data_IF_778835533490
#
_entry.id   IF_778835533490
#
_cell.length_a   1.000
_cell.length_b   1.000
_cell.length_c   1.000
_cell.angle_alpha   90.00
_cell.angle_beta   90.00
_cell.angle_gamma   90.00
#
_symmetry.space_group_name_H-M   'P 1'
#
loop_
_entity.id
_entity.type
_entity.pdbx_description
1 polymer ?
#
# COMPACT_ATOMS: atom_id res chain seq x y z
N UNK A 1 5.32 -1.64 -42.35
CA UNK A 1 4.74 -0.68 -41.45
C UNK A 1 4.08 -0.86 -41.05
N UNK A 2 3.15 -1.29 -40.52
CA UNK A 2 1.77 -1.16 -39.78
C UNK A 2 1.48 -1.01 -38.30
N UNK A 3 0.85 -0.06 -38.32
CA UNK A 3 1.00 0.48 -36.71
C UNK A 3 -0.42 -0.30 -36.07
N UNK A 4 -0.16 -1.23 -35.58
CA UNK A 4 -1.14 -1.64 -34.65
C UNK A 4 -2.02 -0.91 -33.80
N UNK A 5 -2.42 -0.26 -33.67
CA UNK A 5 -3.42 0.77 -32.88
C UNK A 5 -4.62 -0.22 -31.62
N UNK A 6 -4.06 -0.82 -30.51
CA UNK A 6 -4.63 -1.41 -29.33
C UNK A 6 -5.54 -0.31 -29.16
N UNK A 7 -6.50 -0.60 -29.00
CA UNK A 7 -7.48 0.41 -28.30
C UNK A 7 -7.78 -0.55 -27.12
N UNK A 8 -7.25 0.19 -26.23
CA UNK A 8 -7.36 -0.40 -24.38
C UNK A 8 -8.71 0.54 -24.09
N UNK A 9 -9.76 -0.05 -23.93
CA UNK A 9 -11.02 0.19 -23.07
C UNK A 9 -10.63 0.44 -21.42
N UNK A 10 -10.85 1.93 -21.32
CA UNK A 10 -10.65 2.05 -19.68
C UNK A 10 -11.92 0.77 -18.83
N UNK A 11 -11.85 -0.03 -18.07
CA UNK A 11 -12.62 -0.07 -17.10
C UNK A 11 -12.43 1.06 -16.35
N UNK A 12 -13.46 1.76 -15.79
CA UNK A 12 -13.78 2.42 -14.94
C UNK A 12 -13.58 1.93 -13.36
N UNK A 13 -12.80 2.21 -12.47
CA UNK A 13 -13.03 1.27 -11.50
C UNK A 13 -14.08 2.24 -10.66
N UNK A 14 -15.21 1.57 -9.82
CA UNK A 14 -16.07 1.90 -8.95
C UNK A 14 -15.78 1.84 -7.65
N UNK A 15 -16.22 2.61 -6.69
CA UNK A 15 -16.28 2.22 -5.27
C UNK A 15 -16.57 1.11 -4.61
N UNK A 16 -16.53 0.62 -3.51
CA UNK A 16 -17.32 -0.04 -2.49
C UNK A 16 -18.43 0.59 -1.85
N UNK A 17 -18.22 1.91 -1.58
CA UNK A 17 -19.28 2.59 -1.50
C UNK A 17 -20.65 2.63 -2.36
N UNK A 18 -20.21 2.97 -3.50
CA UNK A 18 -21.06 2.89 -5.15
C UNK A 18 -21.71 1.55 -4.99
N UNK A 19 -21.27 0.32 -5.04
CA UNK A 19 -21.65 -0.96 -4.71
C UNK A 19 -22.45 -1.35 -3.83
N UNK A 20 -22.23 -0.46 -2.55
CA UNK A 20 -22.98 -0.87 -1.78
C UNK A 20 -24.37 0.31 -1.86
N UNK A 21 -24.06 1.47 -2.26
CA UNK A 21 -25.57 2.20 -3.06
C UNK A 21 -25.81 1.71 -3.76
N UNK A 22 -25.27 1.21 -4.99
CA UNK A 22 -26.43 0.30 -6.13
C UNK A 22 -27.11 -0.78 -5.28
N UNK A 23 -26.53 -1.33 -4.39
CA UNK A 23 -27.80 -2.54 -3.40
C UNK A 23 -28.50 -1.63 -2.53
N UNK A 24 -27.94 -0.88 -2.12
CA UNK A 24 -29.90 -0.25 -1.44
C UNK A 24 -30.35 0.38 -2.83
N UNK A 25 -30.02 0.89 -3.87
CA UNK A 25 -31.17 1.53 -4.79
C UNK A 25 -31.84 -0.25 -5.62
N UNK A 26 -31.15 -0.98 -5.52
CA UNK A 26 -31.65 -2.43 -6.51
C UNK A 26 -32.80 -3.11 -5.60
N UNK A 27 -32.51 -2.69 -3.85
CA UNK A 27 -33.29 -2.99 -2.65
C UNK A 27 -34.29 -2.03 -2.64
N UNK A 28 -34.43 -0.85 -2.83
CA UNK A 28 -34.94 0.11 -3.00
C UNK A 28 -36.38 -0.30 -3.96
N UNK A 29 -35.60 -0.44 -4.95
CA UNK A 29 -36.49 -0.97 -6.21
C UNK A 29 -37.76 -2.17 -5.68
N UNK A 30 -36.84 -3.31 -5.27
CA UNK A 30 -37.88 -4.14 -4.42
C UNK A 30 -38.74 -3.94 -3.04
N UNK A 31 -38.29 -2.67 -2.88
CA UNK A 31 -39.22 -2.66 -1.27
C UNK A 31 -39.84 -1.42 -1.39
N UNK A 32 -40.25 -0.97 -3.00
CA UNK A 32 -41.15 -0.01 -2.85
C UNK A 32 -42.63 -0.19 -4.09
N UNK A 33 -42.16 -1.49 -4.43
CA UNK A 33 -43.58 -2.14 -5.40
C UNK A 33 -44.56 -2.88 -4.36
N UNK A 34 -45.72 -2.36 -4.58
CA UNK A 34 -46.68 -3.25 -4.05
C UNK A 34 -47.02 -4.28 -4.35
N UNK A 35 -46.95 -5.47 -3.22
CA UNK A 35 -47.35 -6.76 -4.53
C UNK A 35 -48.56 -7.27 -4.28
N UNK A 36 -49.59 -6.37 -5.79
CA UNK A 36 -50.60 -6.29 -6.32
C UNK A 36 -50.67 -7.35 -6.85
N UNK A 37 -51.15 -8.25 -6.48
CA UNK A 37 -51.63 -10.03 -7.28
C UNK A 37 -52.58 -9.85 -8.97
N UNK A 38 -52.24 -8.46 -9.63
CA UNK A 38 -52.75 -8.92 -10.75
C UNK A 38 -52.04 -7.65 -11.98
N UNK A 39 -50.72 -6.99 -11.75
CA UNK A 39 -50.96 -6.41 -13.12
C UNK A 39 -49.03 -6.93 -12.92
N UNK A 40 -48.18 -7.51 -13.91
CA UNK A 40 -47.34 -8.04 -14.18
C UNK A 40 -45.56 -7.11 -13.77
N UNK A 41 -45.09 -7.90 -12.93
CA UNK A 41 -43.68 -7.10 -12.68
C UNK A 41 -42.83 -8.16 -14.19
N UNK A 42 -42.93 -7.58 -15.46
CA UNK A 42 -42.47 -8.14 -16.79
C UNK A 42 -40.45 -8.59 -16.10
N UNK A 43 -40.70 -9.92 -15.77
CA UNK A 43 -39.12 -10.16 -16.39
C UNK A 43 -39.60 -11.75 -16.94
N UNK A 44 -40.11 -12.24 -17.75
CA UNK A 44 -40.22 -13.26 -18.13
C UNK A 44 -39.13 -13.25 -19.61
N UNK A 45 -38.85 -14.83 -20.09
CA UNK A 45 -39.13 -16.19 -20.10
C UNK A 45 -38.06 -17.03 -20.63
N UNK A 46 -37.99 -18.07 -19.69
CA UNK A 46 -37.88 -19.56 -19.86
C UNK A 46 -36.70 -20.38 -20.25
N UNK A 47 -35.51 -19.30 -20.50
CA UNK A 47 -33.89 -20.09 -21.13
C UNK A 47 -32.91 -19.80 -20.20
N UNK A 48 -33.30 -18.98 -18.95
CA UNK A 48 -31.62 -18.88 -18.02
C UNK A 48 -30.90 -17.82 -18.43
N UNK A 49 -31.41 -17.01 -18.85
CA UNK A 49 -29.90 -15.90 -19.56
C UNK A 49 -30.22 -14.76 -17.97
N UNK A 50 -29.00 -14.28 -17.96
CA UNK A 50 -28.89 -13.00 -17.02
C UNK A 50 -28.87 -11.73 -17.71
N UNK A 51 -29.86 -10.91 -16.77
CA UNK A 51 -29.95 -9.31 -17.06
C UNK A 51 -29.04 -8.80 -16.36
N UNK A 52 -28.10 -7.92 -16.58
CA UNK A 52 -27.43 -6.93 -16.74
C UNK A 52 -27.56 -5.58 -16.89
N UNK A 53 -27.89 -4.94 -15.50
CA UNK A 53 -28.28 -3.48 -15.74
C UNK A 53 -27.18 -2.41 -16.14
N UNK A 54 -26.64 -1.90 -17.22
CA UNK A 54 -25.63 -0.91 -18.01
C UNK A 54 -25.78 0.17 -16.93
N UNK A 55 -25.14 0.60 -15.79
CA UNK A 55 -24.60 1.80 -15.23
C UNK A 55 -23.76 1.81 -14.66
N UNK A 56 -22.90 3.02 -15.71
CA UNK A 56 -20.94 3.26 -15.52
C UNK A 56 -20.24 2.15 -14.91
N UNK A 57 -20.41 1.07 -15.30
CA UNK A 57 -19.42 0.06 -15.51
C UNK A 57 -19.42 -0.95 -14.42
N UNK A 58 -20.32 -0.81 -13.66
CA UNK A 58 -20.45 -2.05 -12.99
C UNK A 58 -21.47 -3.14 -13.84
N UNK A 59 -21.05 -4.32 -14.03
CA UNK A 59 -21.80 -5.45 -14.58
C UNK A 59 -21.93 -6.53 -13.34
N UNK A 60 -23.25 -5.81 -12.75
CA UNK A 60 -23.67 -6.58 -11.82
C UNK A 60 -24.97 -8.05 -12.82
N UNK A 61 -24.64 -9.15 -12.29
CA UNK A 61 -25.59 -10.26 -12.35
C UNK A 61 -26.56 -10.63 -11.82
N UNK A 62 -27.83 -10.47 -12.00
CA UNK A 62 -29.03 -10.98 -11.13
C UNK A 62 -29.03 -12.18 -11.80
N UNK A 63 -28.78 -13.13 -11.01
CA UNK A 63 -27.99 -14.60 -11.57
C UNK A 63 -29.87 -15.51 -11.28
N UNK A 64 -30.79 -15.38 -10.48
CA UNK A 64 -31.61 -15.94 -10.50
C UNK A 64 -32.70 -15.07 -9.99
N UNK A 65 -34.17 -15.05 -10.06
CA UNK A 65 -35.17 -14.70 -9.50
C UNK A 65 -36.33 -15.41 -9.24
N UNK A 66 -36.70 -16.09 -7.97
CA UNK A 66 -37.78 -17.17 -7.86
C UNK A 66 -38.97 -16.52 -7.14
N UNK A 67 -40.22 -16.86 -7.92
CA UNK A 67 -41.35 -16.28 -6.73
C UNK A 67 -41.74 -17.66 -6.63
N UNK A 68 -42.23 -18.08 -5.65
CA UNK A 68 -42.86 -18.74 -5.21
C UNK A 68 -44.33 -17.97 -4.33
N UNK A 69 -46.03 -18.42 -4.65
CA UNK A 69 -46.74 -17.68 -3.80
C UNK A 69 -46.88 -16.90 -2.58
N UNK A 70 -45.94 -17.32 -1.84
CA UNK A 70 -45.54 -16.83 -0.53
C UNK A 70 -44.06 -16.05 -0.40
N UNK A 71 -43.55 -16.64 -1.27
CA UNK A 71 -42.04 -15.72 -1.16
C UNK A 71 -41.48 -15.30 -2.09
N UNK A 72 -40.40 -14.20 -2.52
CA UNK A 72 -39.71 -13.49 -3.50
C UNK A 72 -38.49 -14.15 -3.29
N UNK A 73 -37.21 -14.34 -3.75
CA UNK A 73 -35.42 -14.72 -3.98
C UNK A 73 -35.18 -14.17 -4.50
N UNK A 74 -33.97 -12.91 -4.51
CA UNK A 74 -33.34 -12.69 -5.41
C UNK A 74 -31.60 -12.88 -5.35
N UNK A 75 -31.00 -13.70 -6.21
CA UNK A 75 -29.45 -13.50 -6.04
C UNK A 75 -28.53 -13.07 -6.70
N UNK A 76 -28.13 -11.89 -6.63
CA UNK A 76 -26.99 -10.78 -6.32
C UNK A 76 -25.66 -11.88 -6.50
N UNK A 77 -25.17 -11.53 -7.66
CA UNK A 77 -23.20 -12.21 -7.73
C UNK A 77 -22.75 -10.79 -7.83
N UNK A 78 -21.81 -10.45 -6.75
CA UNK A 78 -20.76 -9.47 -6.91
C UNK A 78 -19.69 -10.05 -6.22
N UNK A 79 -18.36 -10.74 -7.59
CA UNK A 79 -17.31 -11.47 -6.91
C UNK A 79 -16.53 -10.55 -6.06
N UNK A 80 -16.02 -11.33 -5.13
CA UNK A 80 -15.99 -12.48 -4.50
C UNK A 80 -17.63 -12.72 -3.53
N UNK A 81 -18.36 -11.70 -3.47
CA UNK A 81 -19.88 -12.11 -2.81
C UNK A 81 -21.07 -12.42 -3.44
N UNK A 82 -21.94 -13.33 -2.80
CA UNK A 82 -23.41 -13.50 -3.03
C UNK A 82 -24.36 -13.28 -1.75
N UNK A 83 -25.29 -12.07 -2.68
CA UNK A 83 -26.21 -12.12 -1.87
C UNK A 83 -27.88 -12.27 -2.29
N UNK A 84 -28.60 -13.56 -0.95
CA UNK A 84 -29.90 -13.88 -1.46
C UNK A 84 -30.64 -13.08 -0.63
N UNK A 85 -31.69 -12.33 -1.11
CA UNK A 85 -32.73 -11.72 -0.53
C UNK A 85 -33.88 -12.52 -0.57
N UNK A 86 -34.37 -12.93 0.59
CA UNK A 86 -35.65 -13.62 0.81
C UNK A 86 -36.89 -12.53 1.17
N UNK A 87 -37.87 -12.04 0.56
CA UNK A 87 -38.87 -11.67 1.08
C UNK A 87 -40.15 -12.89 1.63
N UNK A 88 -40.64 -12.32 2.33
CA UNK A 88 -41.98 -13.26 2.72
C UNK A 88 -43.21 -12.08 2.15
N UNK A 89 -44.26 -12.90 1.71
CA UNK A 89 -45.72 -11.91 0.99
C UNK A 89 -46.56 -11.98 2.20
N UNK A 90 -46.15 -12.35 3.06
CA UNK A 90 -47.18 -12.31 4.37
C UNK A 90 -46.83 -11.51 5.70
N UNK A 91 -45.14 -12.02 6.05
CA UNK A 91 -44.73 -11.07 6.73
C UNK A 91 -43.94 -9.99 6.16
N UNK A 92 -43.92 -8.35 6.79
CA UNK A 92 -43.43 -7.68 6.02
C UNK A 92 -41.54 -8.16 6.66
N UNK A 93 -41.16 -9.00 7.28
CA UNK A 93 -39.99 -9.48 7.15
C UNK A 93 -39.45 -9.58 6.65
N UNK A 94 -37.98 -9.18 5.82
CA UNK A 94 -37.18 -9.87 4.95
C UNK A 94 -35.64 -10.40 5.44
N UNK A 95 -35.28 -11.17 4.64
CA UNK A 95 -34.20 -11.81 5.38
C UNK A 95 -33.14 -11.78 4.00
N UNK A 96 -31.86 -11.67 4.44
CA UNK A 96 -31.12 -11.40 3.44
C UNK A 96 -29.22 -11.99 3.68
N UNK A 97 -29.29 -13.45 2.82
CA UNK A 97 -28.67 -14.10 3.53
C UNK A 97 -27.10 -13.35 2.22
N UNK A 98 -26.25 -13.43 2.92
CA UNK A 98 -24.75 -12.90 2.89
C UNK A 98 -23.83 -13.80 2.93
N UNK A 99 -23.40 -14.60 1.73
CA UNK A 99 -22.60 -15.40 1.36
C UNK A 99 -20.93 -15.01 0.96
N UNK A 100 -19.93 -15.14 1.35
CA UNK A 100 -18.44 -14.80 0.89
C UNK A 100 -17.51 -16.25 1.31
N UNK A 101 -17.39 -17.29 0.36
CA UNK A 101 -16.70 -18.49 0.42
C UNK A 101 -16.19 -18.01 0.80
N UNK A 102 -14.68 -17.42 0.25
CA UNK A 102 -13.28 -16.76 0.41
C UNK A 102 -13.06 -15.71 1.56
N UNK A 103 -14.09 -15.13 2.27
CA UNK A 103 -14.04 -14.75 3.39
C UNK A 103 -14.11 -15.52 4.16
N UNK A 104 -14.99 -16.91 4.36
CA UNK A 104 -15.24 -17.73 5.42
C UNK A 104 -16.74 -17.53 5.78
N UNK A 105 -17.84 -16.67 5.36
CA UNK A 105 -18.95 -15.88 5.89
C UNK A 105 -20.11 -16.29 4.95
N UNK A 106 -20.71 -17.30 5.92
CA UNK A 106 -21.97 -17.34 5.29
C UNK A 106 -23.29 -16.94 6.42
N UNK A 107 -24.00 -15.54 6.67
CA UNK A 107 -24.89 -15.01 7.30
C UNK A 107 -26.18 -14.58 7.08
N UNK A 108 -26.99 -15.17 8.00
CA UNK A 108 -28.69 -14.47 7.34
C UNK A 108 -28.80 -13.47 7.97
N UNK A 109 -29.36 -12.06 7.86
CA UNK A 109 -29.70 -10.85 8.02
C UNK A 109 -31.38 -11.03 8.38
N UNK A 110 -32.04 -11.14 9.21
CA UNK A 110 -33.50 -10.96 9.16
C UNK A 110 -34.32 -9.76 10.44
N UNK A 111 -34.85 -8.83 9.64
CA UNK A 111 -35.83 -7.88 10.34
C UNK A 111 -37.11 -7.81 10.48
N UNK A 112 -37.72 -7.39 11.60
CA UNK A 112 -39.56 -6.95 11.21
C UNK A 112 -39.44 -6.21 9.56
N UNK A 113 -38.48 -5.59 9.24
CA UNK A 113 -38.74 -4.93 8.40
C UNK A 113 -37.31 -4.51 7.57
N UNK A 114 -37.89 -4.27 6.10
CA UNK A 114 -36.71 -3.92 5.32
C UNK A 114 -35.68 -3.35 5.80
N UNK A 115 -35.78 -2.33 6.55
CA UNK A 115 -34.92 -1.06 7.03
C UNK A 115 -34.32 -1.61 8.12
N UNK A 116 -34.46 -2.20 9.07
CA UNK A 116 -33.91 -2.71 9.95
C UNK A 116 -33.02 -4.28 9.64
N UNK A 117 -33.79 -4.89 8.34
CA UNK A 117 -32.88 -5.69 8.03
C UNK A 117 -31.68 -5.05 7.67
N UNK A 118 -31.83 -4.12 6.72
CA UNK A 118 -30.48 -3.43 5.76
C UNK A 118 -29.67 -3.26 6.93
N UNK A 119 -30.10 -2.31 8.24
CA UNK A 119 -28.80 -1.87 9.48
C UNK A 119 -28.51 -3.02 9.80
N UNK A 120 -28.84 -4.19 10.22
CA UNK A 120 -28.02 -5.52 10.47
C UNK A 120 -27.01 -5.38 9.51
N UNK A 121 -27.23 -5.78 8.19
CA UNK A 121 -25.98 -5.82 7.10
C UNK A 121 -25.12 -4.96 7.10
N UNK A 122 -25.81 -3.49 7.32
CA UNK A 122 -24.53 -2.33 7.82
C UNK A 122 -23.91 -1.96 8.91
N UNK A 123 -24.18 -2.84 9.73
CA UNK A 123 -23.70 -2.86 11.21
C UNK A 123 -22.80 -4.49 10.68
N UNK A 124 -22.81 -5.27 10.20
CA UNK A 124 -22.00 -6.49 9.72
C UNK A 124 -20.97 -5.62 9.12
N UNK A 125 -21.40 -5.12 8.09
CA UNK A 125 -20.53 -5.02 6.81
C UNK A 125 -19.30 -3.62 7.64
N UNK A 126 -19.78 -3.09 8.98
CA UNK A 126 -18.89 -2.28 9.65
C UNK A 126 -17.89 -3.28 10.73
N UNK A 127 -18.35 -4.45 11.10
CA UNK A 127 -17.88 -5.35 12.17
C UNK A 127 -16.85 -5.68 11.41
N UNK A 128 -15.85 -6.09 12.79
CA UNK A 128 -14.97 -6.28 12.84
C UNK A 128 -14.92 -8.06 12.07
N UNK A 129 -15.55 -8.85 11.80
CA UNK A 129 -16.24 -9.93 11.43
C UNK A 129 -16.43 -9.59 10.01
N UNK A 130 -16.50 -8.90 9.69
CA UNK A 130 -16.87 -8.76 7.91
C UNK A 130 -15.07 -8.09 7.92
N UNK A 131 -15.05 -7.58 8.39
CA UNK A 131 -13.53 -6.47 7.93
C UNK A 131 -12.47 -7.09 7.77
N UNK A 132 -11.98 -7.68 8.63
CA UNK A 132 -10.74 -8.45 9.68
C UNK A 132 -10.85 -9.64 7.85
N UNK A 133 -11.39 -10.52 8.27
CA UNK A 133 -11.21 -11.48 7.14
C UNK A 133 -11.39 -10.75 5.60
N UNK A 134 -11.94 -9.76 5.03
CA UNK A 134 -11.80 -8.85 3.89
C UNK A 134 -10.23 -8.17 3.68
N UNK A 135 -9.84 -7.40 4.52
CA UNK A 135 -8.76 -6.68 4.86
C UNK A 135 -7.81 -7.75 4.74
N UNK A 136 -7.54 -8.85 5.23
CA UNK A 136 -7.07 -9.86 4.84
C UNK A 136 -6.92 -10.59 3.63
N UNK A 137 -7.96 -10.66 2.86
CA UNK A 137 -7.91 -11.06 1.56
C UNK A 137 -7.66 -10.22 0.49
N UNK A 138 -7.87 -8.75 0.78
CA UNK A 138 -7.22 -7.55 -0.12
C UNK A 138 -5.89 -7.31 -0.21
N UNK A 139 -5.04 -7.58 1.41
CA UNK A 139 -3.91 -7.44 1.48
C UNK A 139 -3.05 -8.64 1.49
N UNK A 140 -3.78 -9.81 1.08
CA UNK A 140 -3.22 -11.45 0.74
C UNK A 140 -2.63 -11.22 -1.19
N UNK A 141 -2.90 -10.45 -1.62
CA UNK A 141 -1.76 -10.61 -2.73
C UNK A 141 -2.58 -9.46 -3.98
N UNK A 142 -3.39 -8.38 -3.00
CA UNK A 142 -4.29 -7.36 -4.18
C UNK A 142 -3.97 -6.11 -4.81
N UNK A 143 -3.70 -5.11 -5.61
CA UNK A 143 -3.16 -4.11 -5.85
C UNK A 143 -3.42 -2.85 -5.11
N UNK A 144 -4.50 -2.94 -4.84
CA UNK A 144 -4.57 -2.18 -3.59
C UNK A 144 -4.42 -2.75 -2.09
N UNK A 145 -3.59 -3.26 -1.70
CA UNK A 145 -3.34 -4.08 -0.42
C UNK A 145 -2.54 -2.62 0.14
N UNK A 146 -2.88 -2.77 1.19
CA UNK A 146 -2.07 -1.51 1.92
C UNK A 146 -1.41 -1.89 3.31
N UNK A 147 -1.38 -3.07 3.88
CA UNK A 147 -0.28 -3.69 4.47
C UNK A 147 0.96 -4.35 3.99
N UNK A 148 0.25 -5.06 3.10
CA UNK A 148 1.53 -6.08 2.94
C UNK A 148 1.35 -6.39 1.56
N UNK A 149 2.09 -7.41 0.45
CA UNK A 149 1.90 -7.97 -0.89
C UNK A 149 1.71 -7.26 -2.04
N UNK A 150 2.33 -5.89 -1.66
CA UNK A 150 2.31 -4.52 -2.98
C UNK A 150 3.23 -3.92 -2.15
N UNK A 151 4.59 -3.50 -3.45
CA UNK A 151 5.45 -2.50 -2.85
C UNK A 151 4.98 -0.75 -2.64
N UNK A 152 3.65 -0.73 -2.43
CA UNK A 152 3.46 0.34 -1.80
C UNK A 152 2.89 0.39 -0.58
N UNK A 153 2.16 -1.19 -0.37
CA UNK A 153 2.20 -1.72 0.95
C UNK A 153 2.80 -0.54 2.46
N UNK A 154 2.76 -0.67 3.50
CA UNK A 154 2.99 -0.30 4.70
C UNK A 154 4.43 -0.87 5.16
N UNK A 155 4.58 -1.92 5.48
CA UNK A 155 5.66 -2.94 5.54
C UNK A 155 6.57 -2.88 4.86
N UNK A 156 6.44 -2.88 3.47
CA UNK A 156 7.57 -2.20 2.58
C UNK A 156 8.00 -1.44 2.49
N UNK A 157 7.03 -0.02 2.50
CA UNK A 157 7.63 1.19 2.45
C UNK A 157 8.68 1.57 3.68
N UNK A 158 7.99 0.93 4.86
CA UNK A 158 9.07 0.98 6.31
C UNK A 158 10.39 0.52 6.09
N UNK A 159 10.16 -0.84 5.39
CA UNK A 159 11.68 -1.66 4.85
C UNK A 159 12.32 -1.20 4.04
N UNK A 160 11.52 -0.06 2.90
CA UNK A 160 12.59 0.83 2.12
C UNK A 160 13.40 1.81 2.58
N UNK A 161 12.43 2.31 3.66
CA UNK A 161 12.81 3.43 4.34
C UNK A 161 14.43 2.99 5.40
N UNK A 162 14.14 2.07 5.99
CA UNK A 162 15.16 1.73 6.68
C UNK A 162 16.47 0.86 6.38
N UNK A 163 15.80 0.46 5.09
CA UNK A 163 16.88 -0.14 4.43
C UNK A 163 17.65 0.76 3.61
N UNK A 164 17.25 1.84 2.79
CA UNK A 164 17.54 2.38 2.37
C UNK A 164 18.53 3.74 2.64
N UNK A 165 17.96 4.05 3.80
CA UNK A 165 18.72 5.02 4.85
C UNK A 165 20.39 5.14 4.95
N UNK A 166 20.46 3.44 4.77
CA UNK A 166 21.96 3.18 5.35
C UNK A 166 22.47 2.37 3.68
N UNK A 167 21.48 1.94 2.87
CA UNK A 167 22.39 1.08 1.96
C UNK A 167 22.38 2.27 0.57
N UNK A 168 21.73 3.19 0.42
CA UNK A 168 21.51 4.62 -0.51
C UNK A 168 22.17 5.64 0.47
N UNK A 169 23.40 5.46 1.28
CA UNK A 169 24.31 6.55 1.87
C UNK A 169 25.04 6.79 0.99
N UNK A 170 25.25 7.91 0.77
CA UNK A 170 26.71 8.39 -0.30
C UNK A 170 27.58 9.11 0.62
N UNK A 171 28.77 8.62 0.49
CA UNK A 171 30.10 8.98 1.48
C UNK A 171 30.06 10.65 1.29
N UNK A 172 30.69 11.16 2.10
CA UNK A 172 31.14 12.61 2.60
C UNK A 172 31.46 13.10 0.85
N UNK A 173 31.40 14.66 0.49
CA UNK A 173 32.57 14.78 -0.20
C UNK A 173 33.77 15.42 0.48
N UNK A 174 35.04 15.55 -0.65
CA UNK A 174 35.78 15.77 0.19
C UNK A 174 36.25 17.84 0.98
N UNK A 175 34.66 18.07 0.27
CA UNK A 175 34.56 19.33 1.05
C UNK A 175 34.03 19.34 2.42
N UNK A 176 33.34 18.75 2.47
CA UNK A 176 32.45 18.39 3.60
C UNK A 176 33.43 17.21 4.67
N UNK A 177 34.45 16.59 3.90
CA UNK A 177 35.44 16.20 5.29
C UNK A 177 36.27 16.96 5.76
N UNK A 178 36.30 18.47 5.07
CA UNK A 178 36.93 18.98 5.10
C UNK A 178 36.32 20.35 6.03
N UNK A 179 35.55 20.65 6.19
CA UNK A 179 34.35 21.39 6.85
C UNK A 179 33.90 20.52 8.45
N UNK A 180 33.93 19.16 8.26
CA UNK A 180 33.80 18.46 9.40
C UNK A 180 34.55 18.31 10.37
N UNK A 181 36.17 18.27 10.21
CA UNK A 181 37.60 18.48 10.91
C UNK A 181 37.14 20.10 11.39
N UNK A 182 36.89 21.31 10.97
CA UNK A 182 37.19 22.77 11.34
C UNK A 182 35.76 22.53 12.07
N UNK A 183 34.75 22.10 12.48
CA UNK A 183 33.50 22.69 13.31
C UNK A 183 33.10 22.31 14.52
N UNK A 184 33.65 21.44 15.08
CA UNK A 184 34.00 20.63 16.60
C UNK A 184 32.27 20.69 17.50
N UNK A 185 31.00 21.26 16.95
CA UNK A 185 29.53 20.98 16.87
C UNK A 185 29.07 19.58 16.62
N UNK A 186 28.45 19.20 17.08
CA UNK A 186 27.75 17.82 16.83
C UNK A 186 26.79 18.22 15.58
N UNK A 187 26.84 17.38 14.34
CA UNK A 187 25.86 18.00 13.22
C UNK A 187 25.05 17.35 13.40
N UNK A 188 23.68 18.43 13.36
CA UNK A 188 22.23 17.75 13.30
C UNK A 188 22.10 18.22 11.77
N UNK A 189 21.31 16.74 10.97
CA UNK A 189 21.27 16.74 10.11
C UNK A 189 19.43 16.70 10.20
N UNK A 190 18.93 18.15 9.03
CA UNK A 190 17.51 17.86 8.80
C UNK A 190 17.53 17.13 7.39
N UNK A 191 16.86 16.62 6.80
CA UNK A 191 16.25 16.06 5.48
C UNK A 191 15.12 16.54 5.53
N UNK A 192 14.42 16.33 3.95
CA UNK A 192 12.79 16.92 3.64
C UNK A 192 13.18 16.26 1.98
N UNK A 193 12.28 14.98 2.03
CA UNK A 193 12.36 14.12 1.15
C UNK A 193 10.48 14.61 0.53
N UNK A 194 10.25 14.69 -0.90
CA UNK A 194 8.75 15.06 -1.23
C UNK A 194 9.61 13.55 -2.93
N UNK A 195 8.15 12.79 -2.93
CA UNK A 195 8.17 11.95 -4.06
C UNK A 195 7.12 11.77 -4.25
N UNK A 196 6.72 11.22 -5.66
CA UNK A 196 5.21 11.42 -6.99
C UNK A 196 5.78 9.84 -7.12
N UNK A 197 4.78 9.17 -6.92
CA UNK A 197 4.97 8.11 -7.84
C UNK A 197 3.22 7.53 -8.42
N UNK A 198 3.76 7.02 -10.00
CA UNK A 198 2.61 6.82 -10.30
C UNK A 198 3.08 4.89 -11.01
N UNK A 199 1.62 4.51 -10.67
CA UNK A 199 1.83 2.71 -10.78
C UNK A 199 0.49 2.47 -11.13
N UNK A 200 0.51 1.01 -11.83
CA UNK A 200 -0.13 0.46 -13.02
C UNK A 200 -0.23 -1.21 -11.69
N UNK A 201 -0.92 -1.57 -11.53
CA UNK A 201 -1.04 -3.13 -10.69
C UNK A 201 -2.62 -3.60 -11.15
N UNK A 202 -2.64 -4.54 -12.05
CA UNK A 202 -3.57 -5.85 -12.87
C UNK A 202 -4.68 -4.54 -13.23
N UNK A 203 -4.63 -3.89 -14.14
CA UNK A 203 -5.66 -2.61 -14.97
C UNK A 203 -5.56 -2.02 -13.87
N UNK A 204 -5.31 -1.29 -12.38
CA UNK A 204 -5.83 -0.46 -11.89
C UNK A 204 -5.02 0.35 -12.06
N UNK A 205 -5.01 1.80 -11.79
CA UNK A 205 -4.23 3.00 -12.08
C UNK A 205 -3.87 3.66 -10.81
N UNK A 206 -3.06 4.18 -10.55
CA UNK A 206 -2.77 4.60 -8.93
C UNK A 206 -1.71 5.83 -9.15
N UNK A 207 -2.19 6.45 -8.17
CA UNK A 207 -0.62 7.67 -7.66
C UNK A 207 -0.67 7.64 -6.40
N UNK A 208 1.36 8.28 -5.88
CA UNK A 208 1.42 8.18 -4.87
C UNK A 208 2.01 9.35 -4.68
N UNK A 209 1.77 10.25 -3.33
CA UNK A 209 2.57 11.35 -3.01
C UNK A 209 3.30 11.37 -1.97
N UNK A 210 4.07 11.42 -1.54
CA UNK A 210 5.21 11.15 -0.21
C UNK A 210 5.86 12.59 0.05
N UNK A 211 5.63 12.66 1.54
CA UNK A 211 6.91 13.42 2.30
C UNK A 211 7.42 12.68 3.23
N UNK A 212 8.47 13.27 3.52
CA UNK A 212 9.17 12.33 4.89
C UNK A 212 10.68 13.43 5.33
N UNK A 213 10.16 14.13 5.93
CA UNK A 213 10.96 14.89 6.85
C UNK A 213 12.01 13.85 7.62
N UNK A 214 12.81 13.97 7.93
CA UNK A 214 14.15 12.61 8.46
C UNK A 214 14.72 13.92 9.31
N UNK A 215 15.26 13.26 10.25
CA UNK A 215 16.19 14.25 11.37
C UNK A 215 17.27 13.43 12.09
N UNK A 216 18.49 13.43 11.78
CA UNK A 216 19.35 12.67 12.37
C UNK A 216 20.45 13.00 13.22
N UNK A 217 20.37 13.02 14.29
CA UNK A 217 21.72 13.10 15.62
C UNK A 217 22.64 12.15 15.82
N UNK A 218 23.81 13.22 15.59
CA UNK A 218 25.13 12.42 15.53
C UNK A 218 25.59 11.84 16.70
N UNK A 219 25.89 10.75 17.06
CA UNK A 219 26.39 10.28 18.57
C UNK A 219 27.63 10.62 19.04
N UNK A 220 28.38 10.41 19.74
CA UNK A 220 29.86 10.37 20.41
C UNK A 220 30.99 11.83 19.72
N UNK A 221 31.92 11.52 20.13
CA UNK A 221 33.31 12.44 20.43
C UNK A 221 33.42 12.30 18.62
N UNK A 222 33.28 10.97 17.95
CA UNK A 222 33.96 10.50 16.97
C UNK A 222 32.76 10.88 15.29
N UNK A 223 31.47 11.16 16.19
CA UNK A 223 30.28 11.44 15.06
C UNK A 223 29.66 10.29 14.33
N UNK A 224 30.00 8.96 14.03
CA UNK A 224 29.93 8.16 13.29
C UNK A 224 28.85 7.68 13.51
N UNK A 225 28.36 7.35 14.85
CA UNK A 225 27.09 7.04 15.28
C UNK A 225 25.86 7.49 15.18
N UNK A 226 24.97 7.22 14.35
CA UNK A 226 23.68 8.44 13.80
C UNK A 226 22.79 7.37 14.95
N UNK A 227 21.49 8.42 15.02
CA UNK A 227 20.51 7.99 15.45
C UNK A 227 19.33 8.62 14.41
N UNK A 228 18.82 8.18 13.30
CA UNK A 228 17.99 8.85 12.37
C UNK A 228 16.07 8.69 12.65
N UNK A 229 15.38 9.53 12.82
CA UNK A 229 14.17 9.47 13.13
C UNK A 229 13.67 9.86 11.35
N UNK A 230 12.40 9.11 11.51
CA UNK A 230 11.44 9.81 9.96
C UNK A 230 10.10 9.51 9.95
N UNK A 231 9.60 10.01 9.68
CA UNK A 231 8.04 10.64 9.68
C UNK A 231 7.50 10.62 8.49
N UNK A 232 7.45 8.90 7.25
CA UNK A 232 6.65 9.64 6.23
C UNK A 232 5.27 9.53 6.58
N UNK A 233 4.88 10.71 5.57
CA UNK A 233 3.35 11.36 5.17
C UNK A 233 3.21 10.34 3.97
N UNK A 234 2.49 10.22 3.78
CA UNK A 234 2.00 9.83 2.20
C UNK A 234 -0.03 9.84 1.88
N UNK A 235 0.42 10.29 0.62
CA UNK A 235 -1.24 10.07 -0.05
C UNK A 235 -0.86 9.00 -1.12
N UNK A 236 -2.23 8.17 -0.85
CA UNK A 236 -2.18 7.30 -1.81
C UNK A 236 -3.66 7.10 -2.78
N UNK A 237 -3.44 7.18 -4.04
CA UNK A 237 -5.15 7.03 -4.86
C UNK A 237 -4.75 6.00 -5.96
N UNK A 238 -5.83 5.21 -5.85
CA UNK A 238 -6.12 3.92 -6.62
C UNK A 238 -7.48 4.05 -6.94
N UNK A 239 -8.16 4.14 -8.73
CA UNK A 239 -9.20 4.50 -9.03
C UNK A 239 -9.68 5.47 -8.28
N UNK A 240 -9.14 6.62 -7.80
CA UNK A 240 -10.14 7.76 -7.14
C UNK A 240 -10.07 7.59 -5.77
N UNK A 241 -10.44 6.65 -5.22
CA UNK A 241 -9.88 6.09 -3.78
C UNK A 241 -8.74 6.77 -2.64
N UNK A 242 -8.99 7.23 -1.79
CA UNK A 242 -7.81 8.07 -1.37
C UNK A 242 -7.81 7.27 0.04
N UNK A 243 -6.19 6.89 0.51
CA UNK A 243 -5.66 6.19 1.45
C UNK A 243 -4.37 7.37 1.66
N UNK A 244 -4.87 7.57 3.35
CA UNK A 244 -3.64 8.28 4.29
C UNK A 244 -2.66 7.55 4.93
N UNK A 245 -0.98 7.50 4.63
CA UNK A 245 -0.30 7.00 5.77
C UNK A 245 0.19 7.89 6.02
N UNK A 246 0.69 7.75 7.95
CA UNK A 246 1.58 8.39 8.33
C UNK A 246 1.91 7.27 9.19
N UNK A 247 3.04 7.52 9.40
CA UNK A 247 4.19 6.28 10.43
C UNK A 247 5.61 7.22 10.90
N UNK A 248 6.09 6.75 11.54
CA UNK A 248 7.55 6.84 12.59
C UNK A 248 8.16 5.88 12.43
N UNK A 249 9.63 6.03 12.08
CA UNK A 249 10.93 5.17 12.10
C UNK A 249 12.20 5.52 13.07
N UNK A 250 12.61 4.92 13.15
CA UNK A 250 13.75 5.42 14.54
C UNK A 250 15.11 3.63 14.26
N UNK A 251 16.17 4.76 13.66
CA UNK A 251 17.21 3.81 13.60
C UNK A 251 18.77 4.55 14.00
N UNK A 252 19.09 3.06 14.66
CA UNK A 252 20.29 3.55 15.53
C UNK A 252 21.31 2.79 14.41
N UNK A 253 22.44 3.48 13.29
CA UNK A 253 23.39 3.22 13.03
C UNK A 253 24.90 3.30 13.53
N UNK A 254 25.65 2.53 13.51
CA UNK A 254 26.53 1.71 13.79
C UNK A 254 27.91 1.54 12.78
N UNK A 255 28.27 2.22 12.58
CA UNK A 255 29.45 2.34 11.41
C UNK A 255 30.70 1.11 12.37
N UNK A 256 31.31 0.79 11.64
CA UNK A 256 32.99 0.22 11.76
C UNK A 256 33.79 0.23 10.46
N UNK A 257 34.65 0.40 10.66
CA UNK A 257 35.80 1.56 9.87
C UNK A 257 36.44 -0.07 9.58
N UNK A 258 36.71 -0.84 8.39
CA UNK A 258 37.32 -2.08 8.39
C UNK A 258 38.28 -1.44 7.29
N UNK A 259 39.71 -2.24 7.15
CA UNK A 259 40.97 -1.94 6.11
C UNK A 259 40.68 -1.98 4.45
N UNK A 260 41.12 -1.05 4.10
CA UNK A 260 41.06 -0.83 2.76
C UNK A 260 39.95 -0.23 2.57
N UNK A 261 39.51 0.96 3.58
CA UNK A 261 38.45 2.09 2.67
C UNK A 261 36.78 1.96 2.87
N UNK A 262 36.96 0.14 3.92
CA UNK A 262 35.76 -0.45 3.84
C UNK A 262 35.04 -0.30 5.10
N UNK A 263 33.89 0.38 5.25
CA UNK A 263 33.14 0.50 6.08
C UNK A 263 31.83 -0.56 6.44
N UNK A 264 31.75 -1.28 7.22
CA UNK A 264 30.48 -2.07 7.93
C UNK A 264 29.73 -1.25 8.61
N UNK A 265 28.37 -1.02 8.25
CA UNK A 265 27.56 -0.78 8.66
C UNK A 265 26.22 -1.25 9.43
N UNK A 266 25.90 -1.72 11.14
CA UNK A 266 24.89 -2.15 11.27
C UNK A 266 23.53 -1.07 12.02
N UNK A 267 22.41 -1.12 11.80
CA UNK A 267 21.75 -0.40 11.86
C UNK A 267 20.13 -1.36 12.11
N UNK A 268 19.97 -1.08 13.28
CA UNK A 268 18.73 -1.93 14.19
C UNK A 268 17.44 -0.53 13.95
N UNK A 269 16.42 -1.25 13.78
CA UNK A 269 15.24 -0.48 13.61
C UNK A 269 14.17 -0.60 13.95
N UNK A 270 13.08 0.76 14.47
CA UNK A 270 11.98 0.20 14.72
C UNK A 270 11.22 1.20 13.73
N UNK A 271 10.06 0.53 13.70
CA UNK A 271 9.27 1.74 13.09
C UNK A 271 7.40 1.33 13.55
N UNK A 272 6.57 2.06 13.15
CA UNK A 272 5.54 1.98 13.15
C UNK A 272 4.21 3.32 12.45
N UNK A 273 3.63 2.71 12.39
CA UNK A 273 2.64 3.13 11.14
C UNK A 273 1.26 2.74 11.49
N UNK A 274 0.38 4.36 10.59
CA UNK A 274 -1.31 3.74 10.90
C UNK A 274 -1.54 4.39 9.12
N UNK A 275 -2.34 3.72 8.85
CA UNK A 275 -2.96 3.53 7.45
C UNK A 275 -4.49 4.05 7.54
N UNK A 276 -4.92 4.92 7.11
CA UNK A 276 -6.85 5.19 6.85
C UNK A 276 -7.07 5.69 5.59
N UNK A 277 -8.49 5.34 5.43
CA UNK A 277 -9.09 5.58 4.17
C UNK A 277 -10.05 6.94 4.68
N UNK A 278 -10.30 7.99 3.58
CA UNK A 278 -11.52 8.71 3.95
C UNK A 278 -12.89 7.96 3.27
N UNK A 279 -12.65 7.17 2.45
CA UNK A 279 -14.34 6.11 1.92
C UNK A 279 -14.09 5.18 3.00
N UNK A 280 -13.14 4.40 3.27
CA UNK A 280 -13.32 3.34 4.44
C UNK A 280 -13.20 3.82 5.97
N UNK A 281 -14.06 4.24 6.49
CA UNK A 281 -13.93 4.73 7.65
C UNK A 281 -12.93 3.23 8.79
N UNK A 282 -11.96 2.53 8.24
CA UNK A 282 -11.26 2.18 9.13
C UNK A 282 -9.72 2.64 8.83
N UNK A 283 -8.79 2.00 10.07
CA UNK A 283 -7.59 2.09 9.67
C UNK A 283 -6.61 0.70 10.53
N UNK A 284 -5.63 0.92 9.98
CA UNK A 284 -4.95 0.08 10.21
C UNK A 284 -3.53 0.24 10.85
N UNK A 285 -2.98 -0.28 12.16
CA UNK A 285 -1.42 -0.04 12.21
C UNK A 285 -0.71 -0.97 11.98
N UNK A 286 0.85 -0.75 12.21
CA UNK A 286 1.42 -2.19 11.79
C UNK A 286 2.80 -1.51 12.81
N UNK A 287 3.36 -2.27 13.55
CA UNK A 287 4.76 -1.89 14.17
C UNK A 287 5.25 -2.96 13.45
N UNK A 288 7.03 -2.97 13.81
CA UNK A 288 8.05 -3.81 13.32
C UNK A 288 9.20 -2.90 13.42
N UNK A 289 10.61 -3.79 13.20
CA UNK A 289 11.83 -3.64 12.77
C UNK A 289 12.58 -4.81 12.35
N UNK A 290 13.61 -4.29 12.21
CA UNK A 290 14.53 -5.12 11.43
C UNK A 290 15.86 -4.59 11.72
N UNK A 291 16.83 -5.06 11.08
CA UNK A 291 18.47 -5.01 10.80
C UNK A 291 18.99 -5.19 9.77
N UNK A 292 19.40 -3.70 9.60
CA UNK A 292 20.27 -3.56 7.86
C UNK A 292 21.61 -3.56 8.30
N UNK A 293 22.16 -4.71 7.20
CA UNK A 293 23.65 -4.55 7.19
C UNK A 293 24.41 -3.82 5.82
N UNK A 294 25.25 -3.65 5.89
CA UNK A 294 25.71 -2.60 4.93
C UNK A 294 26.91 -2.73 4.88
N UNK A 295 27.88 -3.65 3.83
CA UNK A 295 29.39 -3.11 3.28
C UNK A 295 29.56 -1.70 2.77
N UNK A 296 29.78 -0.60 2.74
CA UNK A 296 30.29 0.17 1.80
C UNK A 296 31.79 0.25 1.58
N UNK A 297 32.11 0.50 0.39
CA UNK A 297 33.80 0.75 -0.17
C UNK A 297 33.54 2.44 -0.76
N UNK A 298 34.87 3.23 -0.45
CA UNK A 298 34.47 3.85 -1.20
C UNK A 298 36.31 3.49 -1.93
N UNK A 299 36.59 4.38 -3.28
CA UNK A 299 37.91 4.27 -3.69
C UNK A 299 38.09 5.51 -5.24
N UNK A 300 38.95 6.30 -4.75
CA UNK A 300 38.73 7.38 -5.45
C UNK A 300 37.29 8.39 -5.23
N UNK A 301 37.21 8.56 -6.72
CA UNK A 301 35.87 9.48 -7.07
C UNK A 301 34.79 8.21 -7.29
N UNK A 302 34.80 6.55 -6.99
CA UNK A 302 34.13 5.28 -6.92
C UNK A 302 33.41 5.40 -5.52
N UNK A 303 32.44 4.71 -5.35
CA UNK A 303 31.92 4.63 -4.09
C UNK A 303 30.60 3.27 -4.45
N UNK A 304 30.84 2.61 -3.31
CA UNK A 304 28.94 1.75 -3.73
C UNK A 304 29.14 1.15 -2.24
N UNK A 305 28.26 0.56 -2.16
CA UNK A 305 27.43 -0.29 -0.70
C UNK A 305 26.60 -1.41 -1.32
N UNK A 306 26.94 -2.52 -0.75
CA UNK A 306 26.02 -3.62 -0.53
C UNK A 306 25.20 -4.14 0.52
N UNK A 307 24.41 -4.78 0.40
CA UNK A 307 23.24 -4.75 2.45
C UNK A 307 22.59 -6.07 1.79
N UNK A 308 21.99 -6.06 3.15
CA UNK A 308 21.31 -7.05 3.27
C UNK A 308 20.16 -6.21 4.39
N UNK A 309 19.15 -6.72 4.57
CA UNK A 309 18.09 -6.42 5.85
C UNK A 309 16.64 -7.46 6.19
N UNK A 310 17.09 -7.65 7.60
CA UNK A 310 15.86 -8.35 7.98
C UNK A 310 14.66 -7.88 8.76
N UNK A 311 13.40 -8.04 8.60
CA UNK A 311 12.70 -7.44 9.56
C UNK A 311 11.17 -8.29 9.66
N UNK A 312 10.47 -8.23 10.75
CA UNK A 312 9.26 -8.41 11.32
C UNK A 312 8.66 -7.60 11.49
N UNK A 313 7.14 -7.42 11.02
CA UNK A 313 6.24 -6.86 10.86
C UNK A 313 4.80 -7.40 11.54
N UNK A 314 3.43 -7.03 12.32
CA UNK A 314 3.03 -7.32 12.58
C UNK A 314 1.76 -6.11 12.89
N UNK A 315 0.34 -6.51 12.72
CA UNK A 315 -0.60 -5.73 12.72
C UNK A 315 -0.80 -5.24 14.34
N UNK A 316 -1.00 -3.89 14.61
CA UNK A 316 -1.06 -2.93 15.51
C UNK A 316 -2.02 -2.20 15.97
N UNK A 317 -3.02 -2.64 16.38
CA UNK A 317 -4.41 -1.92 16.49
C UNK A 317 -5.27 -1.59 15.32
N UNK A 318 -6.27 -0.95 15.41
CA UNK A 318 -7.39 -0.95 14.32
C UNK A 318 -8.32 -2.41 13.86
N UNK A 319 -8.11 -2.46 12.91
CA UNK A 319 -8.51 -3.69 12.35
C UNK A 319 -7.54 -5.17 12.70
N UNK A 320 -7.92 -6.06 13.25
CA UNK A 320 -6.89 -7.23 13.36
C UNK A 320 -7.01 -7.99 12.51
N UNK A 321 -6.33 -8.11 11.58
CA UNK A 321 -6.28 -9.03 10.37
C UNK A 321 -5.34 -10.04 10.59
N UNK A 322 -4.74 -10.34 11.99
CA UNK A 322 -3.43 -11.63 12.67
C UNK A 322 -2.39 -11.53 11.05
N UNK A 323 -2.12 -10.42 10.51
CA UNK A 323 -0.91 -10.55 9.61
C UNK A 323 -0.03 -10.10 10.31
N UNK A 324 0.75 -10.55 9.71
CA UNK A 324 2.36 -10.66 10.38
C UNK A 324 3.59 -11.02 8.70
N UNK A 325 4.65 -9.93 8.75
CA UNK A 325 5.75 -10.40 7.76
C UNK A 325 6.87 -10.92 8.26
N UNK A 326 7.36 -11.90 7.61
CA UNK A 326 8.87 -11.46 7.30
C UNK A 326 9.38 -11.03 6.39
N UNK A 327 10.18 -9.90 5.99
CA UNK A 327 10.34 -9.21 5.42
C UNK A 327 12.03 -9.15 5.10
N UNK A 328 12.68 -9.71 3.46
CA UNK A 328 14.25 -10.10 3.83
C UNK A 328 14.36 -8.51 2.52
N UNK A 329 15.50 -7.86 2.28
CA UNK A 329 15.87 -7.02 1.58
C UNK A 329 17.36 -7.66 1.08
N UNK A 330 17.82 -7.10 -0.11
CA UNK A 330 19.50 -6.82 -0.39
C UNK A 330 19.53 -5.97 -1.32
N UNK A 331 20.55 -5.79 -1.51
CA UNK A 331 20.63 -4.27 -2.72
C UNK A 331 22.25 -3.92 -2.68
N UNK A 332 22.18 -3.64 -3.80
CA UNK A 332 23.84 -3.13 -4.38
C UNK A 332 23.58 -1.67 -4.83
N UNK A 333 24.20 -0.60 -4.77
CA UNK A 333 24.18 0.67 -4.81
C UNK A 333 25.90 1.06 -5.33
N UNK A 334 26.19 1.86 -6.68
CA UNK A 334 27.08 1.96 -7.62
C UNK A 334 27.01 3.51 -7.74
N UNK A 335 28.05 4.25 -7.21
CA UNK A 335 28.33 5.49 -7.77
C UNK A 335 29.81 6.41 -7.71
N UNK A 336 29.61 7.32 -8.53
CA UNK A 336 30.52 8.50 -8.99
C UNK A 336 30.84 9.63 -8.76
N UNK A 337 31.60 10.01 -7.41
CA UNK A 337 31.96 11.84 -7.67
C UNK A 337 31.99 12.34 -8.76
N UNK A 338 31.51 13.60 -9.77
CA UNK A 338 31.92 14.21 -10.63
C UNK A 338 32.31 16.08 -10.11
N UNK A 339 33.09 15.59 -9.29
CA UNK A 339 33.78 16.73 -8.80
C UNK A 339 34.15 16.82 -7.12
N UNK A 340 34.22 18.13 -6.75
CA UNK A 340 33.47 18.20 -5.33
C UNK A 340 31.77 18.38 -4.78
N UNK A 341 30.88 18.19 -5.58
CA UNK A 341 29.95 18.51 -5.47
C UNK A 341 28.58 18.01 -6.07
N UNK A 342 28.86 16.98 -6.75
CA UNK A 342 27.97 16.19 -7.48
C UNK A 342 28.19 15.16 -7.26
N UNK A 343 27.25 14.12 -7.48
CA UNK A 343 27.67 12.79 -7.07
C UNK A 343 26.24 12.26 -8.22
N UNK A 344 26.77 10.90 -8.79
CA UNK A 344 25.52 10.03 -9.74
C UNK A 344 25.67 8.52 -8.91
N UNK A 345 24.85 8.13 -8.83
CA UNK A 345 24.05 6.68 -8.99
C UNK A 345 23.25 6.08 -8.94
N UNK A 346 23.47 4.46 -9.25
CA UNK A 346 23.26 3.38 -9.61
C UNK A 346 22.50 2.79 -8.66
N UNK A 347 21.76 2.28 -8.13
CA UNK A 347 20.81 0.92 -7.43
C UNK A 347 20.18 -0.17 -7.75
N UNK A 348 20.20 -0.88 -6.89
CA UNK A 348 19.41 -1.89 -7.59
C UNK A 348 19.00 -2.62 -5.52
N UNK A 349 17.62 -2.51 -5.83
CA UNK A 349 16.83 -3.23 -3.95
C UNK A 349 16.08 -4.62 -4.76
N UNK A 350 16.31 -5.68 -4.18
CA UNK A 350 15.36 -6.97 -4.25
C UNK A 350 14.60 -7.00 -2.93
N UNK A 351 13.50 -7.42 -2.60
CA UNK A 351 12.45 -7.38 -1.32
C UNK A 351 11.98 -9.00 -2.31
N UNK A 352 12.13 -9.69 -0.76
CA UNK A 352 11.23 -10.83 -0.38
C UNK A 352 10.51 -11.03 0.59
N UNK A 353 8.76 -10.95 0.30
CA UNK A 353 8.36 -10.97 1.52
C UNK A 353 7.51 -12.42 1.93
N UNK A 354 7.50 -12.50 3.13
CA UNK A 354 6.90 -13.78 3.93
C UNK A 354 5.80 -13.72 4.62
N UNK A 355 4.50 -13.94 4.28
CA UNK A 355 3.17 -13.63 5.30
C UNK A 355 2.68 -14.95 5.75
N UNK A 356 2.79 -14.70 7.11
CA UNK A 356 2.24 -16.02 7.90
C UNK A 356 0.79 -16.54 7.21
N UNK A 357 -0.05 -16.10 6.38
CA UNK A 357 -1.42 -16.90 5.56
C UNK A 357 -1.37 -16.55 4.07
N UNK A 358 -0.31 -16.80 3.38
CA UNK A 358 0.02 -16.82 1.89
C UNK A 358 1.09 -16.76 0.91
N UNK A 359 1.54 -17.03 -0.06
CA UNK A 359 2.81 -16.36 -0.45
C UNK A 359 2.69 -15.20 -0.70
N UNK A 360 4.58 -14.73 -0.18
CA UNK A 360 4.45 -13.11 -0.31
C UNK A 360 4.87 -12.74 -1.40
N UNK A 361 5.18 -11.45 -1.92
CA UNK A 361 5.29 -11.15 -3.12
C UNK A 361 6.76 -11.08 -3.06
N UNK A 362 7.53 -11.49 -4.22
CA UNK A 362 8.97 -10.65 -4.73
C UNK A 362 9.37 -9.47 -5.61
N UNK A 363 9.91 -8.68 -5.38
CA UNK A 363 10.10 -7.13 -6.22
C UNK A 363 10.95 -6.71 -6.05
N UNK A 364 11.58 -5.97 -7.51
CA UNK A 364 13.22 -5.55 -7.29
C UNK A 364 12.77 -3.79 -7.94
N UNK A 365 13.25 -2.98 -7.18
CA UNK A 365 13.31 -1.58 -7.55
C UNK A 365 14.90 -1.73 -7.76
N UNK A 366 14.77 -0.82 -9.45
CA UNK A 366 16.14 0.07 -9.99
C UNK A 366 15.92 1.44 -10.00
N UNK A 367 17.04 2.03 -9.37
CA UNK A 367 16.78 3.72 -9.67
C UNK A 367 18.40 4.04 -9.78
N UNK A 368 18.29 5.45 -10.47
CA UNK A 368 19.25 6.29 -10.87
C UNK A 368 19.00 7.29 -9.88
N UNK A 369 20.31 7.55 -8.95
CA UNK A 369 19.78 9.79 -7.84
C UNK A 369 21.04 10.56 -8.64
N UNK A 370 21.02 11.71 -8.57
CA UNK A 370 21.91 12.88 -8.70
C UNK A 370 21.79 13.65 -7.87
N UNK A 371 23.20 13.63 -7.00
CA UNK A 371 23.13 14.31 -5.65
C UNK A 371 23.98 15.84 -6.30
N UNK A 372 23.64 16.96 -5.36
CA UNK A 372 24.13 18.29 -5.54
C UNK A 372 24.30 18.63 -4.17
N UNK A 373 25.45 19.50 -4.34
CA UNK A 373 25.65 20.16 -2.60
C UNK A 373 26.20 21.46 -2.87
N UNK A 374 25.11 22.38 -2.28
CA UNK A 374 25.45 23.32 -2.29
C UNK A 374 25.89 24.38 -0.94
N UNK A 375 26.97 24.51 -0.69
CA UNK A 375 27.59 24.97 0.33
C UNK A 375 28.03 23.57 1.52
N UNK A 376 28.61 23.54 2.17
CA UNK A 376 28.76 22.32 3.55
C UNK A 376 27.68 22.27 4.06
N UNK A 377 26.46 22.85 4.29
CA UNK A 377 25.00 22.75 5.02
C UNK A 377 23.74 22.31 4.11
N UNK A 378 24.23 22.55 2.78
CA UNK A 378 22.85 22.35 1.67
C UNK A 378 22.86 21.23 0.79
N UNK A 379 22.28 20.21 0.99
CA UNK A 379 22.04 19.41 -0.46
C UNK A 379 20.82 19.17 -0.84
N UNK A 380 21.03 18.84 -2.20
CA UNK A 380 19.54 18.43 -3.36
C UNK A 380 19.84 17.16 -3.93
N UNK A 381 18.87 16.18 -3.84
CA UNK A 381 19.32 15.01 -4.50
C UNK A 381 17.72 15.28 -5.23
N UNK A 382 18.32 14.62 -6.42
CA UNK A 382 16.92 14.09 -7.16
C UNK A 382 16.84 12.41 -7.73
N UNK A 383 15.91 11.68 -7.98
CA UNK A 383 16.37 10.38 -8.06
C UNK A 383 15.31 9.70 -8.97
N UNK A 384 14.93 8.77 -9.89
CA UNK A 384 14.16 8.09 -10.48
C UNK A 384 14.17 6.47 -10.43
N UNK A 385 13.68 5.81 -10.09
CA UNK A 385 13.27 4.51 -10.04
C UNK A 385 12.17 3.99 -10.57
N UNK A 386 12.13 2.60 -10.66
CA UNK A 386 11.47 1.51 -11.30
C UNK A 386 11.01 0.47 -10.63
N UNK A 387 10.08 -0.15 -10.06
CA UNK A 387 9.73 -1.28 -9.83
C UNK A 387 9.26 -2.24 -10.64
N UNK A 388 9.85 -3.56 -10.71
CA UNK A 388 9.43 -4.50 -11.50
C UNK A 388 9.63 -6.46 -10.83
N UNK A 389 9.55 -6.83 -11.64
CA UNK A 389 9.12 -8.17 -11.24
C UNK A 389 8.01 -8.88 -10.73
N UNK A 390 6.77 -7.99 -10.45
CA UNK A 390 5.37 -8.31 -10.54
C UNK A 390 4.45 -8.42 -11.14
N UNK A 391 4.33 -10.05 -11.59
CA UNK A 391 3.08 -9.80 -12.60
C UNK A 391 1.84 -8.44 -12.52
N UNK A 392 1.68 -7.80 -13.67
CA UNK A 392 0.27 -7.02 -13.90
C UNK A 392 0.89 -5.90 -13.09
N UNK A 393 2.15 -5.71 -12.20
CA UNK A 393 2.53 -4.53 -11.61
C UNK A 393 3.61 -3.82 -12.28
N UNK A 394 3.65 -2.44 -12.70
CA UNK A 394 4.60 -1.28 -12.59
C UNK A 394 4.48 0.01 -11.99
N UNK A 395 5.40 0.48 -11.31
CA UNK A 395 5.72 1.93 -10.63
C UNK A 395 7.06 2.18 -10.90
N UNK A 396 6.70 3.76 -11.39
CA UNK A 396 7.90 4.48 -11.64
C UNK A 396 7.84 6.18 -10.51
N UNK A 397 8.56 5.59 -10.10
CA UNK A 397 8.82 7.06 -8.83
C UNK A 397 9.80 7.91 -9.34
N UNK A 398 9.48 9.49 -9.07
CA UNK A 398 10.38 10.40 -8.92
C UNK A 398 10.58 11.16 -7.64
N UNK A 399 11.55 11.03 -6.73
CA UNK A 399 11.80 11.83 -5.91
C UNK A 399 12.80 12.85 -5.57
N UNK A 400 12.59 14.07 -4.97
CA UNK A 400 13.26 15.28 -4.53
C UNK A 400 13.80 15.83 -3.27
N UNK A 401 14.81 15.28 -2.65
CA UNK A 401 15.61 15.15 -1.51
C UNK A 401 16.22 16.27 -1.45
N UNK A 402 16.09 17.12 -0.26
CA UNK A 402 16.65 18.41 0.07
C UNK A 402 17.19 18.12 1.54
N UNK A 403 18.75 18.32 1.66
CA UNK A 403 19.18 18.12 3.31
C UNK A 403 19.60 19.43 3.78
N UNK A 404 19.99 19.66 5.15
CA UNK A 404 20.40 20.99 5.92
C UNK A 404 21.07 20.20 6.92
N UNK A 405 22.05 20.45 6.88
CA UNK A 405 23.48 20.16 8.05
C UNK A 405 23.95 21.69 8.93
N UNK A 406 23.59 21.78 10.17
CA UNK A 406 22.75 22.33 11.35
C UNK A 406 24.68 22.69 12.08
#
# INVERSE_FOLDING_TARGET
MGNMAVNRRRKGGISMNHRISFFIIAFSLLAGAPLSAKDPITVTEADGTVTALPRDGIIEFVKDVRANPRTLTLTVLTHPFQFNVTKDAADQAVAIRFISPELGIDKTFAGPNTVQTVDRVEDFLRSQEFLAPFFRLVNAGGPGATFSGNPNGTIESSARAAFGAVLLEQPATAEESEAASKSGMGFRDLTLGLGFSKFDSDGFDGSRLKVSPAYTLKLGRDKQKKLAFNLPLERITVEGLQTYRAGTQVQYVQPVALPGDITWQAAPDVSYSVLGSLDIPSYSGTIGGGLANTLGKTAGPYFGNAGFYYAYFTNLGGIDTNLSANLYSYGLQLGRRLGKRWAVSAYGVGMVEKLNYGSGKDYQTAGVSLLYRILNRFNLEVSVNKTFNLPGYSDTSFSFGSGWNF
#
